data_IF_272260055787
#
_entry.id   IF_272260055787
#
_cell.length_a   1.000
_cell.length_b   1.000
_cell.length_c   1.000
_cell.angle_alpha   90.00
_cell.angle_beta   90.00
_cell.angle_gamma   90.00
#
_symmetry.space_group_name_H-M   'P 1'
#
loop_
_entity.id
_entity.type
_entity.pdbx_description
1 polymer ?
#
# COMPACT_ATOMS: atom_id res chain seq x y z
N UNK A 1 2.86 -14.67 -21.56
CA UNK A 1 2.75 -12.84 -21.07
C UNK A 1 1.15 -12.67 -20.94
N UNK A 2 0.00 -12.76 -22.07
CA UNK A 2 -1.40 -12.42 -21.49
C UNK A 2 -1.63 -12.19 -20.29
N UNK A 3 -1.26 -13.71 -20.03
CA UNK A 3 -2.13 -14.51 -18.53
C UNK A 3 -1.52 -13.74 -16.91
N UNK A 4 -0.11 -13.54 -16.94
CA UNK A 4 0.62 -12.86 -15.86
C UNK A 4 0.04 -11.83 -15.64
N UNK A 5 -0.61 -10.54 -16.59
CA UNK A 5 -0.61 -9.10 -17.10
C UNK A 5 -1.75 -9.37 -16.23
N UNK A 6 -2.87 -9.87 -16.86
CA UNK A 6 -4.49 -10.11 -16.09
C UNK A 6 -4.17 -10.93 -14.95
N UNK A 7 -3.43 -11.63 -14.87
CA UNK A 7 -3.46 -12.08 -12.74
C UNK A 7 -2.72 -10.92 -12.03
N UNK A 8 -1.60 -10.27 -12.70
CA UNK A 8 -1.41 -8.72 -12.16
C UNK A 8 -2.00 -7.49 -11.85
N UNK A 9 -2.57 -7.33 -13.20
CA UNK A 9 -3.94 -6.94 -12.44
C UNK A 9 -5.13 -7.05 -11.70
N UNK A 10 -5.37 -8.05 -11.56
CA UNK A 10 -6.45 -8.58 -10.98
C UNK A 10 -6.08 -8.66 -9.19
N UNK A 11 -4.74 -8.77 -8.52
CA UNK A 11 -4.11 -8.56 -7.77
C UNK A 11 -4.01 -7.24 -7.75
N UNK A 12 -3.72 -6.17 -7.99
CA UNK A 12 -3.33 -4.61 -7.78
C UNK A 12 -5.17 -4.40 -7.79
N UNK A 13 -6.21 -4.28 -8.58
CA UNK A 13 -7.40 -4.12 -8.24
C UNK A 13 -8.09 -4.80 -6.85
N UNK A 14 -7.82 -5.64 -6.78
CA UNK A 14 -7.97 -6.16 -6.02
C UNK A 14 -7.47 -5.93 -4.37
N UNK A 15 -5.91 -5.87 -3.87
CA UNK A 15 -5.46 -4.95 -3.11
C UNK A 15 -5.82 -3.94 -2.84
N UNK A 16 -6.34 -3.15 -4.18
CA UNK A 16 -6.94 -1.48 -3.66
C UNK A 16 -8.09 -1.60 -2.96
N UNK A 17 -8.79 -2.52 -3.61
CA UNK A 17 -9.71 -2.44 -2.79
C UNK A 17 -10.19 -3.32 -1.01
N UNK A 18 -9.11 -3.77 -0.99
CA UNK A 18 -8.76 -4.47 0.26
C UNK A 18 -8.37 -3.16 1.28
N UNK A 19 -7.22 -2.14 0.70
CA UNK A 19 -7.06 -1.00 1.40
C UNK A 19 -8.24 -0.22 1.67
N UNK A 20 -9.36 -0.31 1.05
CA UNK A 20 -10.31 0.69 1.21
C UNK A 20 -11.20 0.12 2.12
N UNK A 21 -11.12 -1.13 2.62
CA UNK A 21 -11.39 -1.67 4.18
C UNK A 21 -10.88 -0.71 5.02
N UNK A 22 -9.91 -0.54 4.88
CA UNK A 22 -9.01 0.35 6.40
C UNK A 22 -9.65 2.39 5.94
N UNK A 23 -10.10 2.10 4.48
CA UNK A 23 -11.30 3.86 4.56
C UNK A 23 -12.52 4.23 5.28
N UNK A 24 -12.81 3.41 5.90
CA UNK A 24 -14.28 3.04 6.05
C UNK A 24 -14.24 4.24 7.42
N UNK A 25 -14.85 5.06 8.13
CA UNK A 25 -14.58 6.60 8.64
C UNK A 25 -15.59 5.36 9.78
N UNK A 26 -16.82 5.15 9.72
CA UNK A 26 -17.95 4.25 10.43
C UNK A 26 -16.42 3.24 11.02
N UNK A 27 -15.82 2.80 10.71
CA UNK A 27 -15.09 1.05 11.19
C UNK A 27 -13.87 1.58 11.40
N UNK A 28 -12.87 2.79 11.93
CA UNK A 28 -11.71 3.01 12.02
C UNK A 28 -11.24 1.68 13.32
N UNK A 29 -12.31 0.90 13.79
CA UNK A 29 -12.46 -0.14 15.06
C UNK A 29 -12.06 -1.22 14.06
N UNK A 30 -11.72 -1.34 13.08
CA UNK A 30 -10.69 -2.65 12.47
C UNK A 30 -9.94 -2.51 11.49
N UNK A 31 -8.97 -1.88 11.91
CA UNK A 31 -7.67 -1.69 11.24
C UNK A 31 -6.76 -3.38 11.30
N UNK A 32 -6.93 -3.89 12.12
CA UNK A 32 -6.76 -5.31 12.43
C UNK A 32 -7.37 -6.16 11.25
N UNK A 33 -8.56 -6.28 10.56
CA UNK A 33 -9.26 -6.48 9.34
C UNK A 33 -8.84 -6.20 8.42
N UNK A 34 -8.40 -5.13 8.18
CA UNK A 34 -7.74 -4.78 7.32
C UNK A 34 -6.20 -4.50 6.33
N UNK A 35 -5.64 -4.72 7.73
CA UNK A 35 -4.28 -5.36 7.83
C UNK A 35 -3.90 -6.41 7.24
N UNK A 36 -4.99 -7.58 8.18
CA UNK A 36 -4.73 -9.22 7.34
C UNK A 36 -5.55 -9.13 6.16
N UNK A 37 -6.37 -8.59 5.81
CA UNK A 37 -6.96 -8.50 4.07
C UNK A 37 -5.79 -7.74 3.30
N UNK A 38 -5.40 -7.73 3.83
CA UNK A 38 -4.21 -5.79 2.86
C UNK A 38 -2.98 -7.25 2.58
N UNK A 39 -2.47 -7.66 3.97
CA UNK A 39 -1.34 -8.80 3.87
C UNK A 39 -1.73 -10.39 3.01
N UNK A 40 -2.72 -10.52 3.11
CA UNK A 40 -3.26 -11.97 2.35
C UNK A 40 -2.28 -11.42 0.64
N UNK A 41 -2.26 -10.76 0.42
CA UNK A 41 -2.09 -10.45 -1.43
C UNK A 41 -0.30 -10.46 -1.11
N UNK A 42 0.06 -11.00 -0.01
CA UNK A 42 1.97 -11.07 -0.16
C UNK A 42 2.14 -12.30 -0.11
N UNK A 43 3.40 -12.59 -0.78
CA UNK A 43 3.63 -13.62 -0.44
C UNK A 43 4.67 -14.06 0.73
N UNK A 44 4.90 -15.16 1.07
CA UNK A 44 5.80 -15.57 2.14
C UNK A 44 7.38 -15.05 1.73
N UNK A 45 8.06 -14.61 2.90
CA UNK A 45 9.12 -13.77 2.58
C UNK A 45 9.28 -12.10 1.45
N UNK A 46 8.15 -11.93 1.79
CA UNK A 46 8.20 -10.42 0.97
C UNK A 46 8.74 -9.51 1.38
N UNK A 47 9.56 -8.32 0.77
CA UNK A 47 10.38 -7.61 0.74
C UNK A 47 9.65 -6.46 0.77
N UNK A 48 9.89 -5.61 1.68
CA UNK A 48 9.55 -4.28 1.61
C UNK A 48 10.67 -2.70 0.96
N UNK A 49 11.00 -2.06 0.22
CA UNK A 49 11.76 -1.56 0.22
C UNK A 49 11.48 0.24 0.69
N UNK A 50 11.71 1.03 0.95
CA UNK A 50 11.76 2.39 1.55
C UNK A 50 13.35 3.18 1.75
N UNK A 51 13.08 3.78 0.90
CA UNK A 51 14.53 4.77 1.11
C UNK A 51 15.76 3.85 1.12
N UNK A 52 15.99 3.02 0.53
CA UNK A 52 17.54 1.85 1.19
C UNK A 52 16.93 1.30 2.34
N UNK A 53 16.39 1.14 2.95
CA UNK A 53 15.70 0.50 3.79
C UNK A 53 14.91 -0.75 3.35
N UNK A 54 15.46 -1.96 4.15
CA UNK A 54 15.10 -3.14 3.88
C UNK A 54 14.38 -3.84 4.63
N UNK A 55 13.03 -3.86 4.75
CA UNK A 55 12.46 -4.73 5.55
C UNK A 55 11.78 -5.90 5.62
N UNK A 56 12.07 -7.15 5.52
CA UNK A 56 11.44 -8.78 5.25
C UNK A 56 10.39 -8.78 5.82
N UNK A 57 9.25 -9.38 5.16
CA UNK A 57 8.61 -10.47 5.98
C UNK A 57 8.26 -11.71 5.77
N UNK A 58 8.52 -12.54 6.85
CA UNK A 58 9.10 -14.36 6.61
C UNK A 58 7.77 -15.07 6.43
N UNK A 59 6.70 -14.20 7.29
CA UNK A 59 5.51 -14.62 7.06
C UNK A 59 4.28 -13.95 7.00
N UNK A 60 3.09 -14.33 7.19
CA UNK A 60 2.06 -13.16 6.91
C UNK A 60 1.26 -12.69 8.19
N UNK A 61 1.75 -13.41 9.32
CA UNK A 61 1.99 -12.55 10.89
C UNK A 61 2.32 -11.52 10.73
N UNK A 62 3.60 -11.21 10.26
CA UNK A 62 4.48 -10.17 10.36
C UNK A 62 4.19 -9.43 9.98
N UNK A 63 4.19 -9.69 8.23
CA UNK A 63 3.14 -8.49 7.50
C UNK A 63 1.92 -7.94 8.11
N UNK A 64 0.93 -8.34 8.79
CA UNK A 64 -0.11 -8.09 9.11
C UNK A 64 -0.06 -7.35 10.35
N UNK A 65 1.06 -7.56 11.41
CA UNK A 65 0.94 -6.55 12.32
C UNK A 65 1.89 -5.42 11.64
N UNK A 66 2.94 -5.56 10.63
CA UNK A 66 3.27 -4.59 10.43
C UNK A 66 2.61 -3.58 9.36
N UNK A 67 1.64 -3.93 8.92
CA UNK A 67 0.54 -3.04 8.29
C UNK A 67 -0.63 -2.77 9.08
N UNK A 68 -0.92 -3.21 9.73
CA UNK A 68 -1.83 -2.69 11.63
C UNK A 68 -0.89 -1.71 12.01
N UNK A 69 0.25 -1.65 12.19
CA UNK A 69 0.79 -0.64 13.13
C UNK A 69 1.06 0.85 12.10
N UNK A 70 1.24 0.16 10.48
CA UNK A 70 1.46 2.05 9.57
C UNK A 70 0.13 2.64 9.49
N UNK A 71 -1.17 1.18 9.61
CA UNK A 71 -2.33 2.15 9.56
C UNK A 71 -3.35 2.82 10.81
N UNK A 72 -2.40 2.15 11.93
CA UNK A 72 -2.19 3.00 13.09
C UNK A 72 -1.66 4.41 13.22
N UNK A 73 -0.48 4.18 13.08
CA UNK A 73 0.11 5.66 12.72
C UNK A 73 -0.24 6.82 11.00
N UNK A 74 -1.19 6.20 10.58
CA UNK A 74 -1.98 7.01 9.86
C UNK A 74 -3.23 7.61 10.29
N UNK A 75 -3.88 6.51 11.20
CA UNK A 75 -4.94 7.36 12.09
C UNK A 75 -4.94 8.35 13.16
N UNK A 76 -3.74 7.36 13.91
CA UNK A 76 -3.01 8.30 14.93
C UNK A 76 -2.87 10.22 14.39
N UNK A 77 -2.08 9.87 13.41
CA UNK A 77 -1.53 11.58 12.66
C UNK A 77 -2.90 12.16 12.19
N UNK A 78 -3.74 12.00 12.07
CA UNK A 78 -5.36 12.63 11.58
C UNK A 78 -5.65 12.69 9.97
N UNK A 79 -4.34 11.41 9.73
CA UNK A 79 -4.57 12.04 8.31
C UNK A 79 -5.71 11.09 7.47
N UNK A 80 -5.87 9.48 8.17
CA UNK A 80 -6.62 8.53 7.70
C UNK A 80 -6.23 7.76 6.85
N UNK A 81 -7.07 6.78 6.92
CA UNK A 81 -6.77 5.65 5.89
C UNK A 81 -7.19 5.31 4.38
N UNK A 82 -8.24 6.22 3.82
CA UNK A 82 -8.88 6.53 2.44
C UNK A 82 -7.56 6.60 1.37
N UNK A 83 -7.03 5.40 0.90
CA UNK A 83 -6.24 5.32 -0.32
C UNK A 83 -7.40 4.77 -1.44
N UNK A 84 -7.61 5.00 -2.28
CA UNK A 84 -8.28 4.96 -3.74
C UNK A 84 -7.50 4.58 -5.02
N UNK A 85 -7.84 3.71 -5.39
CA UNK A 85 -7.25 3.26 -6.92
C UNK A 85 -7.45 4.40 -7.57
N UNK A 86 -6.32 5.25 -8.55
CA UNK A 86 -6.46 6.25 -9.58
C UNK A 86 -5.78 5.33 -10.80
N UNK A 87 -5.17 4.81 -11.18
CA UNK A 87 -4.67 3.67 -12.13
C UNK A 87 -3.30 2.89 -11.76
N UNK A 88 -3.04 2.11 -13.05
CA UNK A 88 -2.28 1.26 -12.61
C UNK A 88 -1.61 0.91 -13.82
N UNK A 89 0.19 0.35 -14.10
CA UNK A 89 0.80 -0.43 -15.03
C UNK A 89 1.35 -1.45 -15.02
N UNK A 90 0.78 -2.67 -15.85
CA UNK A 90 1.31 -3.65 -15.55
C UNK A 90 2.56 -3.79 -16.12
N UNK A 91 3.81 -4.11 -16.46
CA UNK A 91 4.69 -4.17 -17.22
C UNK A 91 5.30 -6.44 -17.30
N UNK A 92 5.00 -6.87 -17.87
CA UNK A 92 5.03 -8.32 -18.00
C UNK A 92 7.05 -8.17 -17.94
N UNK A 93 7.43 -9.56 -17.10
CA UNK A 93 9.05 -9.82 -16.86
C UNK A 93 9.30 -11.02 -17.75
N UNK A 94 8.59 -11.97 -16.78
CA UNK A 94 8.36 -13.36 -17.61
C UNK A 94 7.35 -14.21 -17.80
N UNK A 95 6.76 -15.21 -17.89
CA UNK A 95 5.39 -16.51 -17.82
C UNK A 95 5.11 -16.28 -16.52
N UNK A 96 5.98 -15.81 -15.27
CA UNK A 96 5.68 -16.47 -14.16
C UNK A 96 6.05 -14.78 -13.01
N UNK A 97 6.34 -13.46 -13.65
CA UNK A 97 6.39 -12.71 -13.04
C UNK A 97 5.90 -11.28 -14.03
N UNK A 98 5.40 -9.95 -12.81
CA UNK A 98 5.28 -8.86 -13.59
C UNK A 98 5.71 -7.58 -12.50
N UNK A 99 6.02 -6.72 -12.70
CA UNK A 99 5.73 -5.57 -12.11
C UNK A 99 4.87 -4.28 -12.29
N UNK A 100 4.14 -4.28 -11.25
CA UNK A 100 3.08 -3.45 -11.11
C UNK A 100 3.68 -2.11 -10.15
N UNK A 101 3.11 -0.88 -11.36
CA UNK A 101 3.15 0.55 -10.99
C UNK A 101 1.39 0.73 -10.42
N UNK A 102 1.28 1.19 -9.17
CA UNK A 102 0.11 1.11 -8.50
C UNK A 102 0.01 2.67 -8.16
N UNK A 103 -0.49 3.19 -8.71
CA UNK A 103 -0.87 4.83 -8.42
C UNK A 103 -2.30 4.72 -7.63
N UNK A 104 -2.25 5.41 -6.35
CA UNK A 104 -3.06 5.46 -5.51
C UNK A 104 -2.95 7.25 -5.17
N UNK A 105 -4.53 7.56 -4.67
CA UNK A 105 -4.87 8.74 -4.06
C UNK A 105 -5.36 8.60 -2.80
N UNK A 106 -4.45 9.26 -1.72
CA UNK A 106 -5.02 9.30 -0.36
C UNK A 106 -5.87 10.51 -0.43
N UNK A 107 -7.15 10.16 0.73
CA UNK A 107 -8.31 11.22 0.17
C UNK A 107 -8.09 11.52 1.88
N UNK A 108 -8.17 13.22 2.38
CA UNK A 108 -8.21 13.49 3.45
C UNK A 108 -9.29 13.61 4.24
N UNK A 109 -9.80 13.32 4.90
CA UNK A 109 -11.16 13.64 6.10
C UNK A 109 -11.39 15.14 6.07
N UNK A 110 -12.86 15.74 5.75
CA UNK A 110 -12.82 16.94 5.57
C UNK A 110 -12.65 18.04 6.47
N UNK A 111 -12.09 17.78 7.52
CA UNK A 111 -11.82 18.55 9.10
C UNK A 111 -10.13 18.33 9.32
N UNK A 112 -9.01 17.82 8.49
CA UNK A 112 -8.43 17.68 8.87
C UNK A 112 -7.48 19.02 7.67
N UNK A 113 -8.08 20.42 7.75
CA UNK A 113 -7.01 21.49 7.53
C UNK A 113 -6.11 21.74 9.03
N UNK A 114 -4.67 21.86 7.78
CA UNK A 114 -3.56 22.53 9.24
C UNK A 114 -3.21 21.67 10.41
N UNK A 115 -2.26 20.50 10.22
CA UNK A 115 -1.18 20.17 11.06
C UNK A 115 -0.20 19.67 11.09
N UNK A 116 0.03 19.82 9.28
CA UNK A 116 0.81 19.22 9.01
C UNK A 116 2.26 20.46 8.88
N UNK A 117 3.65 20.56 9.36
CA UNK A 117 4.42 21.45 9.10
C UNK A 117 4.85 21.64 7.67
N UNK A 118 4.59 20.45 6.62
CA UNK A 118 5.52 20.51 5.06
C UNK A 118 5.20 20.99 4.42
N UNK A 119 5.15 21.01 3.06
CA UNK A 119 4.08 21.14 2.07
C UNK A 119 2.45 21.86 2.13
N UNK A 120 1.93 21.21 3.52
CA UNK A 120 0.69 21.49 3.65
C UNK A 120 0.11 20.38 3.26
N UNK A 121 -1.76 19.99 3.30
CA UNK A 121 -2.49 18.88 2.77
C UNK A 121 -3.28 19.77 1.39
N UNK A 122 -3.08 19.01 0.48
CA UNK A 122 -3.68 19.94 -0.46
C UNK A 122 -5.28 19.50 -0.75
N UNK A 123 -5.93 20.27 -0.81
CA UNK A 123 -7.76 20.48 -0.34
C UNK A 123 -8.10 19.02 -1.37
N UNK A 124 -8.47 17.90 -0.92
CA UNK A 124 -8.70 16.34 -1.16
C UNK A 124 -7.45 15.59 -1.39
N UNK A 125 -6.74 15.70 -0.60
CA UNK A 125 -5.10 14.38 -0.30
C UNK A 125 -4.12 14.80 -1.61
N UNK A 126 -3.70 13.44 -1.65
CA UNK A 126 -2.79 13.82 -2.69
C UNK A 126 -2.25 11.91 -3.55
N UNK A 127 -1.35 12.59 -4.58
CA UNK A 127 -1.20 10.98 -4.91
C UNK A 127 -0.18 10.80 -5.40
N UNK A 128 0.33 9.35 -4.72
CA UNK A 128 1.66 8.91 -4.92
C UNK A 128 1.27 7.65 -5.55
N UNK A 129 2.67 6.71 -6.00
CA UNK A 129 2.56 5.45 -7.19
C UNK A 129 4.06 4.51 -6.54
N UNK A 130 3.44 3.15 -5.52
CA UNK A 130 3.87 2.18 -5.09
C UNK A 130 4.49 1.60 -6.40
N UNK A 131 6.05 0.56 -6.38
CA UNK A 131 5.89 -0.34 -7.52
C UNK A 131 6.28 -1.67 -6.68
N UNK A 132 4.95 -2.80 -7.49
CA UNK A 132 5.41 -3.79 -7.09
C UNK A 132 5.68 -5.13 -7.81
N UNK A 133 6.13 -6.04 -7.05
CA UNK A 133 7.01 -7.41 -7.95
C UNK A 133 5.76 -8.61 -7.98
N UNK A 134 4.82 -9.10 -8.52
CA UNK A 134 4.02 -9.87 -8.74
C UNK A 134 4.72 -11.42 -8.99
N UNK A 135 4.22 -12.36 -8.44
CA UNK A 135 5.26 -13.56 -8.93
C UNK A 135 4.27 -14.69 -8.57
N UNK A 136 3.71 -15.61 -9.66
CA UNK A 136 3.35 -16.80 -9.35
C UNK A 136 4.43 -17.82 -8.83
N UNK A 137 4.40 -18.34 -8.11
CA UNK A 137 5.52 -19.53 -7.83
C UNK A 137 5.15 -21.04 -8.32
N UNK A 138 5.89 -22.05 -8.53
CA UNK A 138 6.13 -23.30 -9.23
C UNK A 138 4.91 -23.81 -8.36
N UNK A 139 4.28 -23.93 -6.74
CA UNK A 139 3.71 -24.70 -6.59
C UNK A 139 1.99 -23.90 -6.77
N UNK A 140 2.20 -22.53 -7.43
CA UNK A 140 0.80 -22.08 -7.54
C UNK A 140 0.22 -20.72 -6.76
N UNK A 141 1.13 -20.78 -5.77
CA UNK A 141 1.05 -19.55 -5.09
C UNK A 141 1.40 -18.50 -5.96
N UNK A 142 0.64 -17.36 -5.30
CA UNK A 142 0.42 -16.14 -6.51
C UNK A 142 0.41 -14.85 -5.36
N UNK A 143 1.18 -13.74 -5.86
CA UNK A 143 1.21 -12.44 -5.17
C UNK A 143 2.03 -11.34 -4.96
N UNK A 144 2.38 -10.45 -4.87
CA UNK A 144 3.24 -9.63 -4.60
C UNK A 144 4.57 -10.27 -3.62
N UNK A 145 6.09 -10.23 -4.02
CA UNK A 145 6.86 -10.92 -3.71
C UNK A 145 7.66 -9.88 -3.14
N UNK A 146 7.46 -8.50 -3.96
CA UNK A 146 8.10 -7.05 -3.13
C UNK A 146 7.32 -5.97 -3.48
N UNK A 147 7.63 -4.84 -2.54
CA UNK A 147 7.25 -3.69 -2.67
C UNK A 147 8.07 -2.76 -2.59
N UNK A 148 8.11 -1.17 -3.48
CA UNK A 148 9.19 -0.63 -2.89
C UNK A 148 7.90 0.83 -2.81
N UNK A 149 7.79 1.30 -1.82
CA UNK A 149 7.00 2.30 -0.88
C UNK A 149 7.80 3.82 -1.28
N UNK A 150 8.39 4.13 -2.16
CA UNK A 150 9.46 5.82 -2.11
C UNK A 150 8.50 6.64 -2.27
N UNK A 151 7.70 6.39 -3.50
CA UNK A 151 6.36 7.01 -4.12
C UNK A 151 5.61 7.61 -3.16
N UNK A 152 5.18 6.69 -2.13
CA UNK A 152 4.15 7.15 -0.97
C UNK A 152 5.19 7.66 0.46
N UNK A 153 6.41 7.34 0.87
CA UNK A 153 6.97 8.14 1.72
C UNK A 153 7.15 9.70 1.44
N UNK A 154 7.76 9.48 0.07
CA UNK A 154 8.08 11.12 -0.14
C UNK A 154 7.16 12.21 -0.39
N UNK A 155 5.62 11.75 -0.72
CA UNK A 155 4.61 12.58 -0.66
C UNK A 155 4.23 12.88 0.87
N UNK A 156 4.23 11.46 1.88
CA UNK A 156 4.11 11.41 2.78
C UNK A 156 5.10 12.35 4.06
N UNK A 157 5.78 12.23 3.68
CA UNK A 157 7.01 12.98 4.64
C UNK A 157 7.02 14.28 4.05
N UNK A 158 7.32 14.71 2.79
CA UNK A 158 7.09 16.15 2.51
C UNK A 158 6.14 17.11 3.00
N UNK A 159 5.09 16.56 3.30
CA UNK A 159 3.63 16.75 4.49
C UNK A 159 3.54 16.75 5.70
N UNK A 160 3.86 15.32 5.85
CA UNK A 160 4.18 14.33 7.52
C UNK A 160 5.52 14.72 8.06
N UNK A 161 6.20 15.66 8.36
CA UNK A 161 8.11 14.99 8.52
C UNK A 161 8.10 14.52 9.73
N UNK A 162 7.07 14.25 10.58
CA UNK A 162 7.08 13.72 11.83
C UNK A 162 6.25 12.25 12.00
N UNK A 163 5.93 12.07 10.70
CA UNK A 163 4.78 10.86 10.47
C UNK A 163 5.66 9.46 11.35
N UNK A 164 7.41 9.20 10.96
CA UNK A 164 8.10 8.37 11.48
C UNK A 164 8.56 8.40 12.91
N UNK A 165 8.15 9.76 13.65
CA UNK A 165 8.99 10.29 14.86
C UNK A 165 7.90 9.54 16.14
#
# INVERSE_FOLDING_TARGET
MVQITELAKQAAVSYAAAISLAANPNNSSDLASAAAAMSAFYLPNATDFTFGGITRFPDQDTFTQGTEFILGKYNESGIGTDFRLEKYRIDPVSEGSAIAWITYRMVLPGNVGRKGKGKGPAAGGWKFTNVYGFRVQPDGRKGWEWTNADGEYTELLSRYPDFLS
#
